data_IF_945070420554
#
_entry.id   IF_945070420554
#
_cell.length_a   1.000
_cell.length_b   1.000
_cell.length_c   1.000
_cell.angle_alpha   90.00
_cell.angle_beta   90.00
_cell.angle_gamma   90.00
#
_symmetry.space_group_name_H-M   'P 1'
#
loop_
_entity.id
_entity.type
_entity.pdbx_description
1 polymer ?
#
# COMPACT_ATOMS: atom_id res chain seq x y z
N UNK A 1 3.94 2.75 -8.40
CA UNK A 1 4.75 1.78 -9.32
C UNK A 1 5.99 2.59 -9.96
N UNK A 2 7.21 2.06 -10.31
CA UNK A 2 8.50 2.67 -11.16
C UNK A 2 8.19 2.28 -12.55
N UNK A 3 8.67 3.28 -13.36
CA UNK A 3 8.59 2.83 -14.66
C UNK A 3 9.76 1.66 -14.96
N UNK A 4 11.37 1.60 -14.45
CA UNK A 4 11.78 0.56 -14.87
C UNK A 4 11.52 -0.84 -14.56
N UNK A 5 10.89 -0.94 -13.38
CA UNK A 5 9.90 -2.29 -12.93
C UNK A 5 9.61 -2.82 -14.26
N UNK A 6 8.49 -1.84 -14.88
CA UNK A 6 7.63 -2.02 -16.02
C UNK A 6 8.22 -2.34 -17.05
N UNK A 7 9.60 -1.91 -17.49
CA UNK A 7 10.78 -2.04 -18.56
C UNK A 7 11.35 -3.52 -18.12
N UNK A 8 11.79 -3.98 -17.13
CA UNK A 8 12.10 -5.05 -16.74
C UNK A 8 11.09 -6.00 -16.90
N UNK A 9 10.13 -6.05 -16.74
CA UNK A 9 8.74 -7.06 -17.17
C UNK A 9 8.56 -7.37 -18.41
N UNK A 10 9.16 -6.49 -19.47
CA UNK A 10 9.04 -6.43 -21.21
C UNK A 10 8.53 -5.64 -21.85
N UNK A 11 7.07 -4.81 -21.12
CA UNK A 11 6.50 -4.07 -21.66
C UNK A 11 7.44 -2.77 -22.35
N UNK A 12 6.94 -2.85 -23.71
CA UNK A 12 7.30 -1.17 -24.40
C UNK A 12 6.87 0.06 -23.75
N UNK A 13 7.66 0.90 -24.50
CA UNK A 13 7.23 2.81 -23.51
C UNK A 13 5.62 2.70 -24.08
N UNK A 14 5.16 2.32 -24.85
CA UNK A 14 3.38 2.96 -24.76
C UNK A 14 2.58 1.79 -23.21
N UNK A 15 3.12 0.61 -23.32
CA UNK A 15 2.45 -0.09 -22.60
C UNK A 15 2.81 0.11 -21.06
N UNK A 16 3.78 0.77 -21.02
CA UNK A 16 4.71 1.66 -19.33
C UNK A 16 3.26 2.75 -19.35
N UNK A 17 3.95 3.47 -20.09
CA UNK A 17 2.61 4.95 -20.17
C UNK A 17 1.38 4.63 -20.35
N UNK A 18 0.66 3.89 -20.73
CA UNK A 18 -0.57 3.27 -20.33
C UNK A 18 -1.16 2.77 -18.55
N UNK A 19 -0.43 2.14 -18.24
CA UNK A 19 -0.02 1.48 -16.67
C UNK A 19 0.19 2.58 -16.05
N UNK A 20 1.00 3.57 -16.45
CA UNK A 20 1.57 4.71 -15.17
C UNK A 20 0.35 5.05 -15.39
N UNK A 21 -0.44 5.92 -16.28
CA UNK A 21 -1.41 6.39 -16.40
C UNK A 21 -2.67 5.93 -15.58
N UNK A 22 -2.83 4.72 -15.87
CA UNK A 22 -4.27 4.29 -14.82
C UNK A 22 -3.57 4.01 -13.56
N UNK A 23 -2.65 3.80 -13.10
CA UNK A 23 -1.86 3.79 -11.51
C UNK A 23 -2.17 4.93 -11.66
N UNK A 24 -1.53 6.18 -11.57
CA UNK A 24 -1.94 7.54 -11.29
C UNK A 24 -3.13 7.84 -10.98
N UNK A 25 -4.44 7.36 -12.06
CA UNK A 25 -5.77 7.62 -11.80
C UNK A 25 -6.45 7.61 -10.56
N UNK A 26 -6.08 5.68 -10.37
CA UNK A 26 -6.15 5.28 -9.26
C UNK A 26 -5.48 5.54 -8.41
N UNK A 27 -4.26 5.96 -7.76
CA UNK A 27 -3.52 6.12 -6.90
C UNK A 27 -3.85 7.66 -6.72
N UNK A 28 -5.09 8.94 -7.95
CA UNK A 28 -5.71 10.09 -7.09
C UNK A 28 -7.02 9.51 -7.12
N UNK A 29 -7.17 8.56 -6.93
CA UNK A 29 -8.70 8.45 -6.40
C UNK A 29 -8.94 8.05 -5.10
N UNK A 30 -8.18 6.71 -4.64
CA UNK A 30 -7.33 6.48 -3.58
C UNK A 30 -6.79 7.69 -2.65
N UNK A 31 -6.49 8.65 -2.97
CA UNK A 31 -5.80 9.94 -2.04
C UNK A 31 -7.20 10.46 -1.83
N UNK A 32 -7.83 10.77 -2.78
CA UNK A 32 -9.34 11.95 -2.93
C UNK A 32 -9.78 10.65 -1.33
N UNK A 33 -10.63 9.80 -1.84
CA UNK A 33 -11.28 8.60 -0.52
C UNK A 33 -10.83 8.73 0.28
N UNK A 34 -9.22 8.42 0.78
CA UNK A 34 -8.84 9.15 1.96
C UNK A 34 -8.84 10.31 2.69
N UNK A 35 -8.55 11.19 1.85
CA UNK A 35 -8.85 12.88 2.01
C UNK A 35 -9.95 13.10 2.88
N UNK A 36 -11.22 12.59 1.88
CA UNK A 36 -12.85 12.73 2.54
C UNK A 36 -12.82 11.69 3.58
N UNK A 37 -12.19 10.31 3.84
CA UNK A 37 -12.41 9.78 4.98
C UNK A 37 -11.74 10.48 6.28
N UNK A 38 -10.83 11.13 6.24
CA UNK A 38 -10.22 11.88 6.73
C UNK A 38 -10.84 13.07 7.67
N UNK A 39 -11.65 13.84 6.36
CA UNK A 39 -12.36 14.96 6.95
C UNK A 39 -13.98 14.50 7.53
N UNK A 40 -14.10 13.18 6.91
CA UNK A 40 -15.50 13.24 7.98
C UNK A 40 -15.14 12.74 8.84
N UNK A 41 -13.82 11.76 9.22
CA UNK A 41 -13.31 11.46 10.42
C UNK A 41 -13.02 12.68 11.60
N UNK A 42 -13.02 13.89 11.14
CA UNK A 42 -12.78 14.80 12.06
C UNK A 42 -13.64 15.63 12.23
N UNK A 43 -14.88 16.02 11.29
CA UNK A 43 -16.61 16.06 11.30
C UNK A 43 -17.21 15.84 12.86
N UNK A 44 -16.73 13.87 12.55
CA UNK A 44 -17.50 13.46 13.37
C UNK A 44 -16.91 13.34 14.77
N UNK A 45 -15.30 13.26 14.95
CA UNK A 45 -14.75 13.94 16.19
C UNK A 45 -15.37 15.37 16.54
N UNK A 46 -15.90 16.26 15.99
CA UNK A 46 -16.07 17.75 16.62
C UNK A 46 -17.37 16.95 17.07
N UNK A 47 -17.91 16.53 16.11
CA UNK A 47 -20.04 16.52 16.44
C UNK A 47 -19.84 15.80 18.40
N UNK A 48 -18.75 15.00 17.85
CA UNK A 48 -18.50 13.64 19.40
C UNK A 48 -18.27 14.32 20.32
N UNK A 49 -17.48 15.60 20.32
CA UNK A 49 -16.79 16.57 21.11
C UNK A 49 -18.46 17.56 21.61
N UNK A 50 -18.64 18.09 20.71
CA UNK A 50 -19.80 18.70 21.02
C UNK A 50 -21.17 18.11 21.63
N UNK A 51 -21.37 17.08 21.15
CA UNK A 51 -22.33 16.04 22.27
C UNK A 51 -21.79 15.63 23.43
N UNK A 52 -20.58 15.63 23.73
CA UNK A 52 -19.99 15.59 25.29
C UNK A 52 -20.40 16.70 25.67
N UNK A 53 -20.20 17.81 25.38
CA UNK A 53 -20.77 19.19 25.93
C UNK A 53 -22.11 19.45 26.58
N UNK A 54 -22.32 19.00 25.23
CA UNK A 54 -23.98 19.50 25.73
C UNK A 54 -24.62 18.09 26.43
N UNK A 55 -24.21 16.65 26.61
CA UNK A 55 -24.81 16.17 27.92
C UNK A 55 -23.92 16.24 28.86
N UNK A 56 -23.10 16.55 29.18
CA UNK A 56 -22.48 17.81 30.51
C UNK A 56 -23.53 18.51 30.72
N UNK A 57 -24.02 19.25 30.07
CA UNK A 57 -24.64 20.69 30.02
C UNK A 57 -26.10 20.11 30.89
N UNK A 58 -26.50 19.16 30.06
CA UNK A 58 -28.35 18.51 30.44
C UNK A 58 -27.96 18.03 31.71
N UNK A 59 -27.13 17.07 32.21
CA UNK A 59 -26.91 16.64 33.54
C UNK A 59 -26.81 17.41 34.46
N UNK A 60 -25.98 18.80 34.33
CA UNK A 60 -26.16 20.03 35.17
C UNK A 60 -27.64 20.45 35.41
N UNK A 61 -28.21 20.31 34.44
CA UNK A 61 -29.65 21.06 34.24
C UNK A 61 -30.76 19.89 34.91
N UNK A 62 -29.89 18.90 34.93
CA UNK A 62 -31.47 17.54 35.63
C UNK A 62 -30.51 17.35 36.57
N UNK A 63 -30.43 17.74 37.94
CA UNK A 63 -30.37 17.76 39.27
C UNK A 63 -30.75 17.08 40.30
N UNK A 64 -32.16 17.02 40.16
CA UNK A 64 -33.28 16.63 40.86
C UNK A 64 -34.05 15.16 40.50
N UNK A 65 -33.49 14.50 39.55
CA UNK A 65 -34.06 12.82 39.20
C UNK A 65 -32.26 12.33 39.24
N UNK A 66 -32.84 11.31 39.97
CA UNK A 66 -31.39 10.08 40.03
C UNK A 66 -31.09 9.13 39.49
N UNK A 67 -32.73 8.71 38.12
CA UNK A 67 -32.79 8.15 36.68
C UNK A 67 -32.28 8.68 35.95
N UNK A 68 -32.42 9.76 35.97
CA UNK A 68 -31.68 10.71 34.38
C UNK A 68 -30.21 10.72 34.56
N UNK A 69 -30.17 10.75 36.07
CA UNK A 69 -28.75 11.28 36.22
C UNK A 69 -27.94 9.85 36.59
N UNK A 70 -28.19 8.66 36.44
CA UNK A 70 -28.18 7.47 36.26
C UNK A 70 -27.20 6.98 34.41
N UNK A 71 -28.99 7.32 33.82
CA UNK A 71 -28.93 7.06 32.31
C UNK A 71 -27.72 7.72 31.30
N UNK A 72 -27.43 9.10 32.02
CA UNK A 72 -26.66 9.94 31.89
C UNK A 72 -25.17 9.67 31.80
N UNK A 73 -25.12 8.68 33.12
CA UNK A 73 -23.36 8.56 33.56
C UNK A 73 -23.02 7.30 32.30
N UNK A 74 -24.39 6.58 32.34
CA UNK A 74 -23.88 4.95 31.53
C UNK A 74 -23.28 6.02 30.11
N UNK A 75 -24.69 6.88 29.55
CA UNK A 75 -24.60 7.26 28.19
C UNK A 75 -23.21 7.81 27.99
N UNK A 76 -22.29 8.47 28.64
CA UNK A 76 -21.64 9.28 28.87
C UNK A 76 -20.33 8.23 28.97
N UNK A 77 -20.20 7.12 30.12
CA UNK A 77 -18.75 5.87 29.79
C UNK A 77 -19.13 5.54 28.19
N UNK A 78 -20.10 4.83 28.32
CA UNK A 78 -19.96 4.39 26.97
C UNK A 78 -19.53 5.02 25.66
N UNK A 79 -19.79 6.25 25.70
CA UNK A 79 -19.48 7.48 24.98
C UNK A 79 -17.83 7.02 24.63
N UNK A 80 -17.59 8.00 26.07
CA UNK A 80 -16.18 7.31 26.27
C UNK A 80 -15.06 6.32 25.77
N UNK A 81 -15.84 5.36 26.28
CA UNK A 81 -15.45 3.74 25.69
C UNK A 81 -15.75 3.87 24.30
N UNK A 82 -16.94 4.16 23.84
CA UNK A 82 -16.52 4.31 22.39
C UNK A 82 -15.42 5.13 21.32
N UNK A 83 -15.46 6.52 21.75
CA UNK A 83 -14.49 7.39 21.42
C UNK A 83 -12.91 6.68 21.37
N UNK A 84 -12.73 6.33 22.63
CA UNK A 84 -11.21 5.30 23.06
C UNK A 84 -10.82 3.92 21.90
N UNK A 85 -11.95 3.02 21.77
CA UNK A 85 -11.99 2.38 20.93
C UNK A 85 -11.83 2.60 19.26
N UNK A 86 -12.44 3.71 18.95
CA UNK A 86 -12.42 4.09 17.49
C UNK A 86 -11.22 4.91 17.19
N UNK A 87 -10.70 5.56 18.43
CA UNK A 87 -9.17 6.07 18.38
C UNK A 87 -8.16 4.87 18.34
N UNK A 88 -8.16 3.78 18.85
CA UNK A 88 -7.25 2.94 18.55
C UNK A 88 -7.34 2.07 17.65
N UNK A 89 -8.95 1.34 17.06
CA UNK A 89 -8.91 1.12 15.79
C UNK A 89 -7.89 1.92 14.94
N UNK A 90 -8.51 3.49 14.60
CA UNK A 90 -8.17 4.50 13.55
C UNK A 90 -6.32 4.14 13.36
N UNK A 91 -5.82 4.13 14.83
CA UNK A 91 -4.57 4.20 14.96
C UNK A 91 -3.96 3.13 14.62
N UNK A 92 -4.35 1.48 15.03
CA UNK A 92 -4.20 0.52 14.26
C UNK A 92 -4.02 0.21 12.87
N UNK A 93 -5.33 1.01 12.14
CA UNK A 93 -5.71 0.55 10.75
C UNK A 93 -4.54 1.72 10.08
N UNK A 94 -3.79 3.07 10.41
CA UNK A 94 -2.97 3.43 10.43
C UNK A 94 -1.36 2.83 10.15
N UNK A 95 -1.44 2.56 11.20
CA UNK A 95 0.13 1.85 11.56
C UNK A 95 0.10 0.28 10.84
N UNK A 96 -1.23 -0.54 10.48
CA UNK A 96 -1.25 -1.45 9.94
C UNK A 96 -0.60 -1.48 8.09
N UNK A 97 -1.28 -0.28 7.48
CA UNK A 97 -1.21 0.47 6.51
C UNK A 97 0.20 1.23 6.09
N UNK A 98 0.79 1.98 6.69
CA UNK A 98 1.82 2.15 7.08
C UNK A 98 2.90 0.78 7.29
N UNK A 99 2.78 -0.33 7.76
CA UNK A 99 3.23 -1.45 7.27
C UNK A 99 3.50 -2.15 6.11
N UNK A 100 2.38 -2.01 5.99
CA UNK A 100 1.92 -2.78 4.38
C UNK A 100 2.20 -1.78 3.15
N UNK A 101 2.45 -0.59 3.50
CA UNK A 101 2.72 0.22 2.53
C UNK A 101 4.68 -0.03 2.46
N UNK A 102 5.61 -0.31 3.52
CA UNK A 102 7.18 -0.75 3.59
C UNK A 102 7.32 -1.60 3.25
N UNK A 103 6.56 -2.87 3.30
CA UNK A 103 6.30 -4.16 3.18
C UNK A 103 6.38 -4.11 1.46
N UNK A 104 5.40 -3.20 0.87
CA UNK A 104 5.37 -3.34 -0.68
C UNK A 104 6.38 -2.63 -0.97
N UNK A 105 7.34 -1.21 -0.73
CA UNK A 105 8.82 -0.56 -1.40
C UNK A 105 9.95 -1.72 -1.03
N UNK A 106 9.66 -2.87 -0.16
CA UNK A 106 10.83 -3.61 0.36
C UNK A 106 10.61 -4.70 -1.12
N UNK A 107 9.44 -4.74 -1.50
CA UNK A 107 9.75 -6.41 -2.20
C UNK A 107 9.28 -7.60 -1.68
N UNK A 108 8.11 -7.27 -0.71
CA UNK A 108 7.67 -8.19 -0.23
C UNK A 108 6.75 -8.91 -1.11
N UNK A 109 7.14 -10.31 -1.18
CA UNK A 109 6.39 -11.58 -2.36
C UNK A 109 5.03 -11.48 -1.63
N UNK A 110 4.98 -11.95 -0.15
CA UNK A 110 3.54 -11.99 1.21
C UNK A 110 4.03 -11.17 2.43
N UNK A 111 3.08 -10.30 2.04
CA UNK A 111 3.06 -9.19 3.16
C UNK A 111 2.67 -9.58 4.57
N UNK A 112 1.69 -10.43 4.03
CA UNK A 112 0.98 -10.79 5.26
C UNK A 112 1.77 -12.11 5.55
N UNK A 113 2.55 -12.91 5.19
CA UNK A 113 3.25 -13.76 6.22
C UNK A 113 4.38 -13.28 6.95
N UNK A 114 5.24 -11.85 6.29
CA UNK A 114 6.43 -11.09 6.60
C UNK A 114 5.80 -10.38 8.04
N UNK A 115 4.52 -9.86 7.77
CA UNK A 115 4.19 -8.87 8.96
C UNK A 115 3.76 -9.69 9.89
N UNK A 116 3.31 -10.97 10.31
CA UNK A 116 3.63 -12.61 11.20
C UNK A 116 4.71 -12.40 12.09
N UNK A 117 5.58 -12.05 11.05
CA UNK A 117 7.11 -12.14 11.58
C UNK A 117 7.78 -10.87 12.25
N UNK A 118 7.15 -10.12 11.94
CA UNK A 118 7.13 -8.57 12.59
C UNK A 118 6.83 -7.99 13.96
N UNK A 119 7.53 -7.88 14.89
CA UNK A 119 7.03 -7.73 16.15
C UNK A 119 6.11 -6.33 16.03
N UNK A 120 5.24 -5.93 15.39
CA UNK A 120 4.15 -5.37 16.13
C UNK A 120 4.74 -4.31 17.15
N UNK A 121 4.82 -4.66 18.41
CA UNK A 121 4.93 -3.65 19.99
C UNK A 121 6.25 -2.88 19.40
N UNK A 122 7.06 -3.38 18.91
CA UNK A 122 8.46 -2.61 18.80
C UNK A 122 8.32 -1.77 17.71
N UNK A 123 7.28 -1.64 16.59
CA UNK A 123 6.97 -0.41 15.61
C UNK A 123 5.92 0.34 16.18
N UNK A 124 6.86 1.76 15.52
CA UNK A 124 6.05 2.66 16.27
C UNK A 124 5.71 3.79 14.89
N UNK A 125 4.48 4.28 15.22
CA UNK A 125 4.32 5.40 13.72
C UNK A 125 3.75 6.87 15.06
N UNK A 126 4.98 7.32 14.44
CA UNK A 126 4.70 9.27 14.33
C UNK A 126 4.67 10.15 13.55
N UNK A 127 4.16 11.53 13.40
CA UNK A 127 4.43 12.46 12.53
C UNK A 127 5.18 12.52 11.57
N UNK A 128 6.56 11.71 11.90
CA UNK A 128 7.78 11.87 11.18
C UNK A 128 7.68 10.58 10.31
N UNK A 129 6.88 9.75 10.51
CA UNK A 129 6.82 8.39 9.98
C UNK A 129 6.91 6.84 10.81
N UNK A 130 7.42 5.77 10.36
CA UNK A 130 7.16 4.54 10.61
C UNK A 130 8.92 4.27 11.21
N UNK A 131 8.88 3.68 12.51
CA UNK A 131 10.16 3.68 13.26
C UNK A 131 9.94 2.03 13.50
N UNK A 132 11.26 1.72 13.79
CA UNK A 132 11.55 0.30 14.05
C UNK A 132 11.36 -0.83 13.23
N UNK A 133 10.57 -0.38 12.28
CA UNK A 133 10.37 -1.47 11.08
C UNK A 133 11.49 -1.80 10.06
N UNK A 134 12.42 -1.16 10.10
CA UNK A 134 13.14 -1.07 8.89
C UNK A 134 14.54 -2.24 9.25
N UNK A 135 14.43 -1.92 10.58
CA UNK A 135 15.47 -3.19 11.38
C UNK A 135 15.17 -3.92 11.09
N UNK A 136 13.93 -4.52 11.60
CA UNK A 136 13.20 -5.76 11.58
C UNK A 136 13.08 -6.27 10.06
N UNK A 137 12.70 -5.65 8.72
CA UNK A 137 12.52 -6.00 7.74
C UNK A 137 13.89 -6.23 7.47
N UNK A 138 15.09 -5.64 7.48
CA UNK A 138 16.32 -5.91 6.99
C UNK A 138 17.00 -7.53 7.88
N UNK A 139 16.24 -7.60 9.19
CA UNK A 139 16.56 -8.96 9.66
C UNK A 139 15.92 -10.14 9.17
N UNK A 140 15.05 -9.74 8.88
CA UNK A 140 14.11 -11.02 8.16
C UNK A 140 14.29 -11.39 6.55
N UNK A 141 14.95 -10.03 5.96
CA UNK A 141 15.39 -10.60 4.78
C UNK A 141 16.45 -11.40 4.71
N UNK A 142 17.34 -11.04 5.83
CA UNK A 142 18.74 -12.13 6.10
C UNK A 142 17.87 -13.47 6.44
N UNK A 143 17.45 -13.49 7.16
CA UNK A 143 17.20 -14.90 8.05
C UNK A 143 15.82 -15.85 6.60
N UNK A 144 14.92 -14.84 6.05
CA UNK A 144 13.82 -15.62 5.21
C UNK A 144 13.81 -14.74 3.97
N UNK A 145 15.17 -14.88 3.48
CA UNK A 145 14.93 -13.54 1.97
C UNK A 145 14.30 -14.27 0.90
N UNK A 146 13.25 -15.11 1.20
CA UNK A 146 12.83 -15.86 -0.36
C UNK A 146 11.61 -15.49 0.18
N UNK A 147 11.03 -14.58 1.45
CA UNK A 147 9.92 -13.75 1.17
C UNK A 147 9.93 -12.46 0.57
N UNK A 148 11.45 -12.91 -0.39
CA UNK A 148 11.32 -10.51 -0.56
C UNK A 148 11.47 -11.18 -2.46
N UNK A 149 11.39 -10.27 -3.00
CA UNK A 149 11.64 -10.10 -4.67
C UNK A 149 13.17 -10.37 -4.63
N UNK A 150 13.66 -11.21 -5.21
CA UNK A 150 15.14 -11.39 -5.35
C UNK A 150 15.43 -10.39 -6.63
N UNK A 151 16.41 -9.79 -6.43
CA UNK A 151 17.07 -9.57 -7.52
C UNK A 151 17.94 -9.86 -8.76
N UNK A 152 17.22 -11.05 -9.63
CA UNK A 152 17.75 -11.82 -10.62
C UNK A 152 18.10 -11.05 -11.76
N UNK A 153 19.51 -11.46 -11.97
CA UNK A 153 20.27 -10.57 -13.29
C UNK A 153 18.84 -10.94 -14.17
N UNK A 154 19.03 -9.76 -15.20
CA UNK A 154 18.17 -9.68 -16.44
C UNK A 154 17.77 -11.08 -17.07
N UNK A 155 16.74 -11.67 -16.79
CA UNK A 155 16.23 -12.80 -17.63
C UNK A 155 15.86 -12.03 -19.19
N UNK A 156 16.95 -13.02 -20.11
CA UNK A 156 16.93 -12.54 -21.59
C UNK A 156 14.93 -12.56 -21.42
N UNK A 157 14.46 -11.38 -22.32
CA UNK A 157 13.26 -11.03 -22.90
C UNK A 157 12.65 -12.26 -23.65
N UNK A 158 11.49 -13.24 -23.81
CA UNK A 158 11.30 -14.29 -24.39
C UNK A 158 10.98 -13.81 -25.93
N UNK A 159 10.13 -12.42 -26.31
CA UNK A 159 9.84 -12.13 -26.88
C UNK A 159 10.73 -11.16 -27.76
N UNK A 160 11.25 -11.41 -28.71
CA UNK A 160 12.30 -10.91 -29.71
C UNK A 160 11.45 -9.76 -30.03
N UNK A 161 12.22 -8.40 -30.23
CA UNK A 161 10.71 -7.59 -30.57
C UNK A 161 11.03 -7.90 -31.95
N UNK A 162 9.65 -7.91 -32.71
CA UNK A 162 9.45 -8.31 -34.38
C UNK A 162 9.88 -6.73 -34.79
N UNK A 163 10.55 -7.02 -35.83
CA UNK A 163 10.94 -5.41 -36.84
C UNK A 163 10.19 -5.91 -37.44
N UNK A 164 9.16 -3.94 -37.17
CA UNK A 164 8.34 -3.61 -37.65
C UNK A 164 8.72 -3.46 -39.37
N UNK A 165 9.86 -3.09 -40.11
CA UNK A 165 10.53 -2.94 -41.14
C UNK A 165 10.07 -4.23 -42.60
N UNK A 166 9.29 -5.04 -43.07
CA UNK A 166 8.87 -5.66 -43.98
C UNK A 166 9.39 -4.65 -45.61
N UNK A 167 10.64 -5.02 -46.04
CA UNK A 167 10.53 -4.55 -47.22
C UNK A 167 12.23 -4.22 -47.75
N UNK A 168 12.84 -5.57 -47.72
CA UNK A 168 13.77 -5.59 -48.78
C UNK A 168 14.59 -6.84 -48.81
N UNK A 169 14.83 -7.46 -49.85
CA UNK A 169 15.60 -9.36 -50.08
C UNK A 169 16.40 -9.53 -48.85
N UNK A 170 16.07 -10.87 -48.47
CA UNK A 170 16.69 -11.53 -47.67
C UNK A 170 18.24 -11.70 -48.57
N UNK A 171 18.99 -11.68 -47.80
CA UNK A 171 20.95 -12.44 -48.94
C UNK A 171 21.15 -13.73 -48.31
N UNK A 172 20.32 -14.17 -49.24
CA UNK A 172 20.10 -16.08 -49.02
C UNK A 172 21.30 -16.29 -48.25
N UNK A 173 22.67 -15.96 -48.61
CA UNK A 173 23.99 -16.65 -48.65
C UNK A 173 24.55 -16.61 -47.51
N UNK A 174 24.04 -15.83 -46.44
CA UNK A 174 24.87 -15.97 -44.83
C UNK A 174 24.37 -17.20 -44.21
N UNK A 175 22.98 -17.40 -44.13
CA UNK A 175 22.45 -18.71 -43.72
C UNK A 175 22.65 -20.07 -44.50
N UNK A 176 22.72 -20.11 -45.70
CA UNK A 176 23.58 -21.06 -46.81
C UNK A 176 24.71 -21.58 -45.62
N UNK A 177 25.56 -20.60 -46.15
CA UNK A 177 27.17 -20.37 -44.98
C UNK A 177 27.38 -21.05 -43.58
N UNK A 178 25.84 -20.73 -43.26
CA UNK A 178 25.69 -21.33 -41.74
C UNK A 178 25.55 -22.82 -42.01
N UNK A 179 24.82 -23.02 -42.67
CA UNK A 179 24.42 -24.69 -42.77
C UNK A 179 25.32 -25.42 -43.58
N UNK A 180 26.24 -25.23 -43.89
CA UNK A 180 27.32 -26.20 -44.88
C UNK A 180 26.38 -26.72 -45.78
N UNK A 181 26.01 -25.90 -47.00
CA UNK A 181 25.30 -26.15 -48.25
C UNK A 181 26.07 -25.08 -48.85
N UNK A 182 26.83 -26.62 -49.98
CA UNK A 182 27.67 -26.13 -51.13
C UNK A 182 26.64 -25.98 -51.99
N UNK A 183 26.56 -23.87 -52.30
CA UNK A 183 25.81 -23.16 -53.40
C UNK A 183 26.50 -23.65 -54.82
N UNK A 184 25.77 -25.13 -55.37
CA UNK A 184 26.34 -25.15 -56.89
C UNK A 184 25.92 -24.40 -57.57
N UNK A 185 26.20 -23.12 -58.36
CA UNK A 185 25.52 -21.98 -59.49
C UNK A 185 24.37 -22.56 -60.15
#
# INVERSE_FOLDING_TARGET
MKREKLQELGLNDEQVNSVMAIHSAELNDVRAKQTAAEQERDSLKSQLDANQEDLKKFKESQKDSEELQSKLDDLQSKFDETKQNAANELNEVKKSSAIDMELMKAGARNPKAIKALLDSDAIKLDDDGIHGLKDQLDAVKESDGYLFESKEPDKPNPFPKGNPNGGAPVQQDEVAKALGLKTDK
#
